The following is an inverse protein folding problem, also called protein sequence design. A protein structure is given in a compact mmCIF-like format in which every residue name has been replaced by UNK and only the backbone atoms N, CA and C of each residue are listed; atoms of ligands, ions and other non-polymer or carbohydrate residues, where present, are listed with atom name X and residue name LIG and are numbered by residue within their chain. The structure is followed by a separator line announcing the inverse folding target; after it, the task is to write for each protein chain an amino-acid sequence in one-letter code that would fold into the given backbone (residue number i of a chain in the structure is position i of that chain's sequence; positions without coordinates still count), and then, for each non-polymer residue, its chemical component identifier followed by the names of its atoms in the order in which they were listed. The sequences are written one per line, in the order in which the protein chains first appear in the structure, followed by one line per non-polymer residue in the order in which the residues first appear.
data_IF_772624119657
#
_entry.id   IF_772624119657
#
_cell.length_a   1.000
_cell.length_b   1.000
_cell.length_c   1.000
_cell.angle_alpha   90.00
_cell.angle_beta   90.00
_cell.angle_gamma   90.00
#
_symmetry.space_group_name_H-M   'P 1'
#
loop_
_entity.id
_entity.type
_entity.pdbx_description
1 polymer ?
#
# COMPACT_ATOMS: atom_id res chain seq x y z
N UNK A 1 -32.12 14.20 53.25
CA UNK A 1 -31.73 15.76 53.16
C UNK A 1 -30.72 16.16 51.82
N UNK A 2 -31.17 15.76 50.52
CA UNK A 2 -31.17 16.83 49.62
C UNK A 2 -29.32 17.17 49.69
N UNK A 3 -28.45 16.58 48.51
CA UNK A 3 -28.66 16.71 47.74
C UNK A 3 -27.64 16.40 46.45
N UNK A 4 -28.54 15.99 45.28
CA UNK A 4 -28.18 15.99 43.77
C UNK A 4 -27.56 16.74 43.13
N UNK A 5 -26.40 16.78 42.76
CA UNK A 5 -26.20 16.97 41.34
C UNK A 5 -25.19 16.08 40.56
N UNK A 6 -26.20 15.66 39.59
CA UNK A 6 -25.36 14.96 38.22
C UNK A 6 -25.45 15.84 37.55
N UNK A 7 -24.00 15.92 36.58
CA UNK A 7 -24.27 16.39 35.32
C UNK A 7 -23.23 15.39 34.85
N UNK A 8 -24.01 14.70 34.04
CA UNK A 8 -23.81 13.74 32.78
C UNK A 8 -23.34 14.53 31.56
N UNK A 9 -21.95 14.69 30.67
CA UNK A 9 -21.38 14.07 29.54
C UNK A 9 -20.28 13.51 29.06
N UNK A 10 -20.34 12.65 28.40
CA UNK A 10 -19.23 12.57 27.34
C UNK A 10 -18.11 13.46 26.95
N UNK A 11 -17.00 12.94 26.17
CA UNK A 11 -16.13 13.56 25.31
C UNK A 11 -15.01 12.92 25.92
N UNK A 12 -14.26 11.62 25.23
CA UNK A 12 -13.49 10.86 24.63
C UNK A 12 -12.53 11.91 24.20
N UNK A 13 -11.61 12.33 24.79
CA UNK A 13 -10.73 13.45 23.86
C UNK A 13 -9.27 13.34 23.80
N UNK A 14 -9.37 12.35 22.77
CA UNK A 14 -8.42 11.85 21.94
C UNK A 14 -7.35 12.81 21.50
N UNK A 15 -6.21 12.88 22.20
CA UNK A 15 -5.14 13.87 21.49
C UNK A 15 -4.32 13.92 22.58
N UNK A 16 -2.63 13.85 21.93
CA UNK A 16 -2.06 13.69 20.76
C UNK A 16 -0.66 12.61 20.98
N UNK A 17 -0.17 12.03 20.41
CA UNK A 17 1.15 11.29 20.57
C UNK A 17 1.49 11.56 19.47
N UNK A 18 1.65 13.05 19.10
CA UNK A 18 2.80 13.54 18.49
C UNK A 18 4.05 13.11 18.29
N UNK A 19 4.31 11.58 18.39
CA UNK A 19 6.18 11.35 18.70
C UNK A 19 6.41 10.52 18.09
N UNK A 20 5.81 10.32 16.83
CA UNK A 20 6.10 9.15 16.09
C UNK A 20 7.80 9.28 15.58
N UNK A 21 8.26 8.69 16.57
CA UNK A 21 10.08 8.11 16.34
C UNK A 21 9.56 7.17 14.93
N UNK A 22 10.65 7.09 13.73
CA UNK A 22 10.58 6.45 12.38
C UNK A 22 10.86 5.07 13.48
N UNK A 23 9.44 4.50 13.42
CA UNK A 23 9.50 2.71 13.76
C UNK A 23 9.67 2.60 12.50
N UNK A 24 10.25 1.16 12.07
CA UNK A 24 10.78 0.77 10.92
C UNK A 24 9.33 0.08 10.57
N UNK A 25 8.84 0.53 8.96
CA UNK A 25 8.12 -0.19 8.46
C UNK A 25 7.95 -1.54 8.31
N UNK A 26 8.10 -2.91 8.52
CA UNK A 26 8.52 -4.07 8.52
C UNK A 26 7.65 -4.86 6.98
N UNK A 27 8.05 -5.10 6.18
CA UNK A 27 7.66 -5.66 4.49
C UNK A 27 7.82 -7.08 4.75
N UNK A 28 5.98 -7.90 4.63
CA UNK A 28 6.40 -9.47 4.70
C UNK A 28 5.95 -9.46 3.28
N UNK A 29 6.22 -10.47 2.89
CA UNK A 29 5.46 -11.41 1.57
C UNK A 29 4.33 -12.38 1.44
N UNK A 30 3.36 -12.43 0.52
CA UNK A 30 2.09 -12.71 0.45
C UNK A 30 2.41 -14.19 0.29
N UNK A 31 2.36 -15.12 0.73
CA UNK A 31 2.17 -16.58 -0.07
C UNK A 31 1.56 -16.66 -1.24
N UNK A 32 2.06 -17.71 -2.65
CA UNK A 32 1.35 -17.85 -3.40
C UNK A 32 -0.36 -18.31 -3.24
N UNK A 33 -0.54 -18.67 -2.14
CA UNK A 33 -1.75 -19.56 -2.03
C UNK A 33 -2.51 -18.43 -1.11
N UNK A 34 -2.52 -17.24 -1.19
CA UNK A 34 -3.11 -16.34 -0.55
C UNK A 34 -3.40 -14.99 -1.49
N UNK A 35 -2.34 -15.25 -2.41
CA UNK A 35 -2.47 -14.21 -3.68
C UNK A 35 -4.19 -13.76 -4.38
N UNK A 36 -4.87 -14.82 -4.44
CA UNK A 36 -6.25 -14.99 -4.94
C UNK A 36 -7.17 -14.05 -3.70
N UNK A 37 -6.99 -14.07 -2.60
CA UNK A 37 -7.62 -13.19 -1.63
C UNK A 37 -7.05 -11.86 -1.16
N UNK A 38 -5.96 -11.40 -1.91
CA UNK A 38 -5.27 -10.91 -1.74
C UNK A 38 -6.01 -9.38 -1.75
N UNK A 39 -6.23 -8.92 -2.57
CA UNK A 39 -7.21 -7.67 -3.31
C UNK A 39 -8.55 -7.39 -2.19
N UNK A 40 -9.25 -8.83 -2.07
CA UNK A 40 -10.24 -8.59 -1.75
C UNK A 40 -10.32 -8.46 -0.23
N UNK A 41 -9.34 -9.17 0.70
CA UNK A 41 -9.28 -9.25 1.61
C UNK A 41 -8.15 -7.38 2.13
N UNK A 42 -7.47 -7.07 1.82
CA UNK A 42 -7.18 -5.54 1.37
C UNK A 42 -8.04 -4.41 1.59
N UNK A 43 -8.45 -4.28 -0.03
CA UNK A 43 -9.31 -3.38 -0.27
C UNK A 43 -10.62 -3.52 -0.76
N UNK A 44 -10.84 -5.07 -0.85
CA UNK A 44 -13.07 -5.18 -0.88
C UNK A 44 -13.52 -4.31 -0.53
N UNK A 45 -13.30 -3.56 0.30
CA UNK A 45 -14.68 -2.64 0.74
C UNK A 45 -14.56 -1.52 -0.41
N UNK A 46 -13.32 -1.30 -0.88
CA UNK A 46 -13.20 0.22 -1.77
C UNK A 46 -14.28 -0.40 -3.62
N UNK A 47 -15.12 0.50 -3.95
CA UNK A 47 -15.67 0.17 -5.23
C UNK A 47 -14.27 0.04 -6.00
N UNK A 48 -14.74 -1.11 -6.73
CA UNK A 48 -13.67 -1.23 -8.11
C UNK A 48 -12.43 -1.87 -7.79
N UNK A 49 -12.28 -2.44 -6.51
CA UNK A 49 -10.56 -2.84 -6.05
C UNK A 49 -10.73 -4.07 -7.33
N UNK A 50 -11.10 -4.78 -7.86
CA UNK A 50 -10.69 -5.45 -9.25
C UNK A 50 -9.90 -4.84 -9.83
N UNK A 51 -9.64 -3.48 -10.12
CA UNK A 51 -8.97 -3.01 -11.39
C UNK A 51 -7.69 -2.80 -10.86
N UNK A 52 -7.07 -2.69 -9.41
CA UNK A 52 -6.12 -2.09 -8.75
C UNK A 52 -5.09 -2.87 -9.52
N UNK A 53 -4.79 -3.87 -9.59
CA UNK A 53 -3.97 -4.78 -10.15
C UNK A 53 -3.76 -4.54 -11.45
N UNK A 54 -4.63 -4.43 -12.74
CA UNK A 54 -4.26 -3.73 -13.87
C UNK A 54 -4.01 -2.17 -13.90
N UNK A 55 -4.48 -1.40 -12.79
CA UNK A 55 -4.20 -0.29 -12.71
C UNK A 55 -2.55 0.25 -13.12
N UNK A 56 -2.22 -0.90 -11.98
CA UNK A 56 -0.09 -1.03 -11.45
C UNK A 56 0.26 -1.38 -13.24
N UNK A 57 -0.42 -2.03 -13.39
CA UNK A 57 0.48 -2.51 -14.42
C UNK A 57 0.47 -1.53 -16.18
N UNK A 58 -0.74 -0.72 -15.84
CA UNK A 58 -0.72 0.42 -16.78
C UNK A 58 -0.01 1.44 -16.73
N UNK A 59 -0.28 1.89 -15.56
CA UNK A 59 1.17 2.67 -14.96
C UNK A 59 2.39 2.40 -15.53
N UNK A 60 2.76 0.90 -15.00
CA UNK A 60 4.67 0.30 -15.57
C UNK A 60 4.43 0.77 -16.84
N UNK A 61 3.54 0.64 -17.73
CA UNK A 61 3.81 0.59 -19.07
C UNK A 61 3.76 1.95 -19.73
N UNK A 62 3.32 2.81 -18.96
CA UNK A 62 3.04 4.70 -18.89
C UNK A 62 4.41 4.65 -19.06
N UNK A 63 5.14 4.35 -17.14
CA UNK A 63 6.60 4.97 -17.30
C UNK A 63 7.89 4.29 -17.76
N UNK A 64 8.00 3.09 -18.16
CA UNK A 64 8.93 2.41 -18.34
C UNK A 64 8.16 1.55 -20.17
N UNK A 65 9.37 2.85 -20.95
CA UNK A 65 8.75 2.46 -22.55
C UNK A 65 9.33 1.02 -22.93
N UNK A 66 9.83 -0.23 -22.27
CA UNK A 66 10.63 -1.24 -22.46
C UNK A 66 9.89 -2.04 -21.83
N UNK A 67 8.84 -1.66 -21.04
CA UNK A 67 8.13 -2.56 -19.97
C UNK A 67 7.50 -3.49 -20.71
N UNK A 68 7.93 -5.46 -20.56
CA UNK A 68 7.61 -6.21 -20.92
C UNK A 68 6.64 -7.09 -20.31
N UNK A 69 6.53 -6.58 -19.07
CA UNK A 69 5.85 -6.85 -17.66
C UNK A 69 6.89 -7.88 -17.11
N UNK A 70 6.25 -8.48 -16.06
CA UNK A 70 7.01 -9.27 -15.17
C UNK A 70 6.76 -10.01 -14.39
N UNK A 71 7.17 -10.93 -13.52
CA UNK A 71 6.29 -11.22 -12.07
C UNK A 71 6.27 -10.84 -10.85
N UNK A 72 5.28 -10.55 -10.69
CA UNK A 72 4.99 -9.39 -9.52
C UNK A 72 4.79 -10.43 -8.15
N UNK A 73 5.35 -9.82 -7.06
CA UNK A 73 5.14 -10.14 -5.65
C UNK A 73 4.01 -9.12 -5.24
N UNK A 74 3.26 -10.29 -3.98
CA UNK A 74 2.60 -9.40 -2.71
C UNK A 74 3.25 -9.20 -1.53
N UNK A 75 2.67 -8.04 -1.08
CA UNK A 75 3.30 -7.73 0.33
C UNK A 75 2.74 -7.25 0.84
N UNK A 76 2.45 -7.50 2.47
CA UNK A 76 1.83 -6.79 3.44
C UNK A 76 2.71 -5.41 4.35
N UNK A 77 2.35 -4.75 4.77
CA UNK A 77 3.24 -3.80 5.86
C UNK A 77 2.48 -4.12 7.21
N UNK A 78 3.38 -3.55 8.12
CA UNK A 78 3.52 -4.06 9.79
C UNK A 78 2.20 -2.77 9.84
N UNK A 79 2.23 -2.02 9.37
CA UNK A 79 1.33 -0.51 9.81
C UNK A 79 -0.07 -0.53 8.88
N UNK A 80 -0.72 -1.99 8.16
CA UNK A 80 -1.75 -2.21 7.82
C UNK A 80 -1.58 -2.02 6.23
N UNK A 81 -0.83 -1.53 5.48
CA UNK A 81 -0.40 -1.35 4.06
C UNK A 81 -0.43 -2.31 3.59
N UNK A 82 -0.46 -2.11 1.80
CA UNK A 82 -0.29 -3.25 1.09
C UNK A 82 0.08 -2.90 0.15
N UNK A 83 0.94 -3.56 -1.03
CA UNK A 83 1.51 -3.29 -1.92
C UNK A 83 1.76 -4.47 -3.39
N UNK A 84 2.70 -4.43 -4.29
CA UNK A 84 2.79 -5.48 -5.23
C UNK A 84 3.86 -4.56 -5.78
N UNK A 85 4.95 -5.37 -6.16
CA UNK A 85 6.42 -5.07 -6.38
C UNK A 85 7.05 -6.00 -7.64
N UNK A 86 7.39 -5.73 -8.96
CA UNK A 86 8.11 -7.09 -9.30
C UNK A 86 8.97 -7.85 -8.45
N UNK A 87 9.26 -8.55 -9.35
CA UNK A 87 10.41 -9.88 -8.79
C UNK A 87 12.00 -9.16 -9.09
N UNK A 88 12.70 -9.47 -7.67
CA UNK A 88 13.98 -8.97 -7.86
C UNK A 88 14.31 -10.20 -8.02
N UNK A 89 14.25 -11.44 -7.98
CA UNK A 89 14.93 -12.48 -7.71
C UNK A 89 15.31 -13.43 -9.18
N UNK A 90 14.68 -12.53 -10.14
CA UNK A 90 14.85 -13.41 -11.81
C UNK A 90 16.67 -12.72 -12.09
N UNK A 91 17.85 -13.66 -12.10
CA UNK A 91 18.79 -12.80 -11.87
C UNK A 91 19.27 -11.80 -13.25
N UNK A 92 18.29 -11.51 -13.38
CA UNK A 92 18.70 -9.88 -14.23
C UNK A 92 18.67 -8.57 -13.08
N UNK A 93 20.07 -7.86 -12.83
CA UNK A 93 19.66 -6.74 -12.27
C UNK A 93 19.76 -5.76 -13.66
N UNK A 94 18.47 -6.02 -14.05
CA UNK A 94 17.78 -5.00 -14.78
C UNK A 94 17.05 -4.01 -14.30
N UNK A 95 17.80 -2.85 -14.31
CA UNK A 95 17.20 -1.41 -13.79
C UNK A 95 16.44 -0.80 -15.20
N UNK A 96 15.06 -0.69 -14.29
CA UNK A 96 14.02 -0.13 -15.49
C UNK A 96 14.47 1.42 -14.96
N UNK A 97 14.35 1.59 -16.30
CA UNK A 97 14.50 3.49 -16.77
C UNK A 97 12.39 3.61 -17.29
N UNK A 98 12.32 4.28 -15.65
CA UNK A 98 10.99 5.16 -15.71
C UNK A 98 10.75 6.93 -16.21
N UNK A 99 10.34 7.32 -16.90
CA UNK A 99 9.98 8.40 -16.99
C UNK A 99 8.50 9.05 -16.74
N UNK A 100 7.97 9.68 -15.87
CA UNK A 100 6.76 10.67 -16.04
C UNK A 100 6.78 11.67 -16.50
N UNK A 101 5.90 11.54 -17.70
CA UNK A 101 5.72 12.62 -18.74
C UNK A 101 5.01 13.65 -18.28
N UNK A 102 4.33 13.54 -17.11
CA UNK A 102 3.23 14.57 -16.21
C UNK A 102 4.06 15.69 -15.43
N UNK A 103 5.10 15.15 -14.70
CA UNK A 103 6.21 16.16 -14.48
C UNK A 103 7.60 16.36 -15.34
N UNK A 104 7.82 15.56 -16.13
CA UNK A 104 8.90 15.39 -17.26
C UNK A 104 10.33 14.89 -15.75
N UNK A 105 10.51 14.19 -15.44
CA UNK A 105 11.04 13.53 -14.39
C UNK A 105 11.42 11.91 -14.64
N UNK A 106 13.01 11.58 -14.93
CA UNK A 106 13.37 10.38 -15.23
C UNK A 106 13.67 9.52 -14.25
N UNK A 107 13.96 8.24 -13.79
CA UNK A 107 14.47 7.49 -12.75
C UNK A 107 15.02 5.97 -12.98
N UNK A 108 15.95 5.61 -12.33
CA UNK A 108 16.92 4.21 -12.82
C UNK A 108 17.09 3.54 -11.52
#
# INVERSE_FOLDING_TARGET
MNNMLTLDDNTVDSASTEQQHATAIVCTPVPDEQRIAFWPQHFGSIPQWIILEPAVFAWMERFCEHYNGGIWNFYTLANGGAFMAPDTDIGDDEKWVLFNPMNGNGAE
#
